data_IF_136229697803
#
_entry.id   IF_136229697803
#
_cell.length_a   1.000
_cell.length_b   1.000
_cell.length_c   1.000
_cell.angle_alpha   90.00
_cell.angle_beta   90.00
_cell.angle_gamma   90.00
#
_symmetry.space_group_name_H-M   'P 1'
#
loop_
_entity.id
_entity.type
_entity.pdbx_description
1 polymer ?
#
# COMPACT_ATOMS: atom_id res chain seq x y z
N UNK A 1 35.66 -16.88 -28.67
CA UNK A 1 34.93 -15.77 -29.96
C UNK A 1 33.72 -16.73 -29.95
N UNK A 2 32.15 -16.46 -29.98
CA UNK A 2 31.04 -16.82 -30.32
C UNK A 2 30.82 -16.82 -32.01
N UNK A 3 31.01 -18.56 -32.41
CA UNK A 3 30.17 -19.01 -33.41
C UNK A 3 29.43 -17.72 -34.29
N UNK A 4 30.13 -17.15 -35.21
CA UNK A 4 28.89 -15.69 -35.95
C UNK A 4 28.62 -16.86 -37.08
N UNK A 5 27.53 -16.79 -37.24
CA UNK A 5 26.50 -17.05 -38.56
C UNK A 5 25.78 -16.08 -39.45
N UNK A 6 25.82 -16.32 -40.45
CA UNK A 6 26.17 -15.50 -41.57
C UNK A 6 24.98 -15.96 -42.31
N UNK A 7 23.98 -14.56 -42.26
CA UNK A 7 22.17 -14.82 -42.94
C UNK A 7 22.02 -14.08 -43.78
N UNK A 8 21.16 -14.62 -44.91
CA UNK A 8 20.79 -13.39 -45.80
C UNK A 8 19.09 -12.86 -45.13
N UNK A 9 19.54 -11.27 -45.29
CA UNK A 9 18.38 -10.88 -44.95
C UNK A 9 16.78 -11.02 -45.84
N UNK A 10 17.03 -11.14 -47.18
CA UNK A 10 16.25 -11.71 -47.97
C UNK A 10 15.34 -12.75 -48.35
N UNK A 11 16.29 -13.69 -47.92
CA UNK A 11 15.51 -15.17 -48.08
C UNK A 11 16.06 -15.97 -46.59
N UNK A 12 17.00 -15.44 -45.70
CA UNK A 12 17.09 -15.81 -44.61
C UNK A 12 18.03 -17.13 -44.76
N UNK A 13 18.53 -17.80 -45.91
CA UNK A 13 19.63 -18.71 -46.12
C UNK A 13 21.07 -18.26 -45.51
N UNK A 14 21.39 -19.38 -44.69
CA UNK A 14 22.38 -19.22 -43.80
C UNK A 14 23.69 -19.58 -44.77
N UNK A 15 25.12 -18.65 -44.25
CA UNK A 15 26.63 -18.58 -45.16
C UNK A 15 27.44 -18.67 -43.78
N UNK A 16 28.45 -20.24 -44.28
CA UNK A 16 29.52 -20.38 -43.09
C UNK A 16 30.85 -18.74 -43.35
N UNK A 17 30.53 -18.10 -44.30
CA UNK A 17 31.33 -17.14 -44.23
C UNK A 17 30.42 -15.52 -44.73
N UNK A 18 31.06 -14.56 -44.28
CA UNK A 18 30.62 -13.55 -45.30
C UNK A 18 30.86 -13.40 -46.62
N UNK A 19 30.10 -12.97 -47.25
CA UNK A 19 30.16 -12.87 -48.63
C UNK A 19 29.47 -11.78 -49.80
N UNK A 20 29.66 -11.16 -50.50
CA UNK A 20 28.93 -9.65 -51.04
C UNK A 20 27.57 -10.27 -51.56
N UNK A 21 27.67 -11.84 -51.82
CA UNK A 21 26.08 -11.27 -52.89
C UNK A 21 25.37 -13.00 -52.40
N UNK A 22 24.33 -13.39 -52.54
CA UNK A 22 23.61 -14.43 -51.48
C UNK A 22 23.44 -15.41 -52.72
N UNK A 23 23.69 -16.52 -52.33
CA UNK A 23 23.72 -17.64 -53.04
C UNK A 23 22.54 -18.16 -53.64
N UNK A 24 21.66 -18.15 -52.54
CA UNK A 24 20.09 -18.54 -53.06
C UNK A 24 19.40 -17.50 -54.08
N UNK A 25 19.37 -16.18 -53.43
CA UNK A 25 18.25 -15.47 -53.80
C UNK A 25 19.09 -13.90 -55.05
N UNK A 26 20.37 -14.28 -55.02
CA UNK A 26 21.20 -13.26 -55.59
C UNK A 26 21.45 -11.80 -55.39
N UNK A 27 20.64 -11.20 -53.99
CA UNK A 27 20.63 -10.20 -53.73
C UNK A 27 22.09 -9.60 -52.89
N UNK A 28 22.66 -8.67 -53.57
CA UNK A 28 24.08 -8.36 -52.97
C UNK A 28 23.93 -7.28 -51.70
N UNK A 29 25.14 -7.54 -50.84
CA UNK A 29 24.72 -6.82 -49.78
C UNK A 29 24.19 -7.38 -48.79
N UNK A 30 23.30 -8.05 -48.48
CA UNK A 30 22.28 -8.94 -47.96
C UNK A 30 22.60 -9.79 -47.13
N UNK A 31 23.61 -10.20 -46.69
CA UNK A 31 24.14 -11.09 -45.95
C UNK A 31 25.26 -10.57 -44.60
N UNK A 32 24.47 -10.91 -43.33
CA UNK A 32 24.47 -10.19 -41.99
C UNK A 32 24.89 -10.66 -41.05
N UNK A 33 25.87 -11.10 -40.13
CA UNK A 33 26.50 -11.70 -39.38
C UNK A 33 25.17 -11.62 -37.77
N UNK A 34 24.99 -12.75 -37.69
CA UNK A 34 23.54 -12.77 -36.21
C UNK A 34 24.68 -13.72 -35.32
N UNK A 35 24.71 -13.02 -34.11
CA UNK A 35 24.66 -14.37 -33.06
C UNK A 35 24.05 -15.21 -32.94
N UNK A 36 24.10 -16.43 -32.57
CA UNK A 36 23.26 -17.77 -31.88
C UNK A 36 22.53 -17.09 -31.15
N UNK A 37 21.12 -17.09 -31.99
CA UNK A 37 20.26 -17.03 -30.73
C UNK A 37 20.55 -18.39 -29.76
N UNK A 38 20.28 -18.10 -28.33
CA UNK A 38 20.37 -19.10 -27.42
C UNK A 38 19.23 -20.39 -27.65
N UNK A 39 19.79 -21.56 -27.89
CA UNK A 39 19.04 -22.57 -27.98
C UNK A 39 17.52 -22.48 -27.16
N UNK A 40 16.22 -22.20 -27.74
CA UNK A 40 15.56 -22.25 -26.60
C UNK A 40 15.46 -23.47 -26.02
N UNK A 41 15.60 -23.50 -24.79
CA UNK A 41 15.24 -24.32 -23.78
C UNK A 41 13.41 -24.77 -23.74
N UNK A 42 13.10 -26.26 -24.62
CA UNK A 42 11.75 -26.27 -24.54
C UNK A 42 11.57 -26.65 -23.21
N UNK A 43 11.16 -25.84 -22.55
CA UNK A 43 10.75 -25.74 -21.11
C UNK A 43 9.62 -26.52 -21.72
N UNK A 44 9.43 -27.61 -21.56
CA UNK A 44 7.79 -28.65 -21.20
C UNK A 44 6.98 -27.76 -20.98
N UNK A 45 5.74 -27.05 -20.87
CA UNK A 45 4.93 -26.42 -20.20
C UNK A 45 3.71 -27.50 -19.60
N UNK A 46 4.15 -27.66 -18.48
CA UNK A 46 3.05 -28.55 -17.97
C UNK A 46 2.09 -28.13 -18.23
N UNK A 47 0.80 -29.02 -19.10
CA UNK A 47 -0.22 -28.42 -19.31
C UNK A 47 -1.38 -28.64 -18.04
N UNK A 48 -1.30 -27.85 -16.80
CA UNK A 48 -1.95 -28.47 -15.64
C UNK A 48 -3.42 -27.66 -16.06
N UNK A 49 -4.48 -28.88 -15.29
CA UNK A 49 -5.70 -28.22 -14.69
C UNK A 49 -5.88 -27.18 -13.68
N UNK A 50 -6.55 -26.66 -13.32
CA UNK A 50 -6.33 -25.37 -12.04
C UNK A 50 -6.20 -26.20 -10.89
N UNK A 51 -6.75 -27.24 -10.72
CA UNK A 51 -6.70 -27.85 -9.53
C UNK A 51 -5.66 -28.45 -8.92
N UNK A 52 -4.63 -28.40 -10.62
CA UNK A 52 -3.30 -28.83 -10.19
C UNK A 52 -2.55 -27.96 -9.79
N UNK A 53 -2.61 -26.68 -10.47
CA UNK A 53 -1.77 -25.63 -9.18
C UNK A 53 -1.80 -24.90 -8.43
N UNK A 54 -0.62 -25.81 -8.00
CA UNK A 54 -0.63 -25.17 -6.18
C UNK A 54 -0.41 -23.58 -6.45
N UNK A 55 -0.85 -22.97 -5.80
CA UNK A 55 -0.87 -21.17 -5.78
C UNK A 55 -0.27 -20.88 -4.53
N UNK A 56 0.34 -21.45 -3.51
CA UNK A 56 1.58 -21.15 -2.46
C UNK A 56 2.98 -21.05 -2.83
N UNK A 57 3.14 -21.80 -4.48
CA UNK A 57 4.67 -22.13 -4.32
C UNK A 57 5.87 -20.32 -4.38
N UNK A 58 5.01 -19.60 -4.35
CA UNK A 58 5.57 -17.84 -4.29
C UNK A 58 6.11 -17.45 -3.33
N UNK A 59 7.54 -17.06 -3.18
CA UNK A 59 7.66 -16.47 -1.84
C UNK A 59 7.84 -15.05 -2.25
N UNK A 60 7.75 -14.69 -1.06
CA UNK A 60 7.56 -13.13 -0.71
C UNK A 60 9.09 -12.90 0.35
N UNK A 61 9.14 -11.17 -0.28
CA UNK A 61 9.91 -10.87 0.75
C UNK A 61 9.21 -10.42 2.08
N UNK A 62 9.48 -10.46 3.44
CA UNK A 62 9.09 -9.47 4.10
C UNK A 62 8.85 -8.24 3.83
N UNK A 63 7.72 -7.17 4.59
CA UNK A 63 7.52 -6.09 4.49
C UNK A 63 6.28 -5.73 5.78
N UNK A 64 6.84 -5.02 6.58
CA UNK A 64 6.55 -4.87 7.99
C UNK A 64 5.24 -3.55 7.83
N UNK A 65 5.66 -2.67 6.46
CA UNK A 65 4.54 -1.82 6.47
C UNK A 65 3.30 -2.04 6.49
N UNK A 66 2.39 -1.45 6.93
CA UNK A 66 1.04 -1.86 6.62
C UNK A 66 0.06 -1.31 5.22
N UNK A 67 1.22 0.05 4.85
CA UNK A 67 0.88 0.57 3.44
C UNK A 67 1.19 -0.53 2.63
N UNK A 68 2.12 -0.91 2.76
CA UNK A 68 2.74 -1.93 1.40
C UNK A 68 1.82 -3.43 1.56
N UNK A 69 1.89 -3.34 2.67
CA UNK A 69 0.93 -4.80 3.19
C UNK A 69 0.00 -4.85 2.16
N UNK A 70 -1.11 -3.87 2.43
CA UNK A 70 -2.38 -3.67 1.58
C UNK A 70 -2.05 -3.34 0.29
N UNK A 71 -0.88 -3.08 -0.42
CA UNK A 71 -0.16 -3.56 -1.90
C UNK A 71 -0.26 -5.04 -2.35
N UNK A 72 0.07 -5.51 -1.66
CA UNK A 72 0.87 -6.65 -2.03
C UNK A 72 0.41 -7.79 -1.20
N UNK A 73 -0.56 -8.10 -0.43
CA UNK A 73 -1.32 -8.35 0.92
C UNK A 73 -0.14 -9.71 1.91
N UNK A 74 0.78 -10.52 1.33
CA UNK A 74 1.33 -11.77 1.55
C UNK A 74 3.20 -11.04 1.88
N UNK A 75 3.39 -9.77 1.29
CA UNK A 75 4.75 -9.25 1.07
C UNK A 75 5.08 -9.32 0.10
N UNK A 76 5.86 -8.54 -0.64
CA UNK A 76 6.53 -7.61 -2.08
C UNK A 76 6.93 -9.07 -2.75
N UNK A 77 6.05 -9.79 -3.74
CA UNK A 77 6.53 -11.38 -4.35
C UNK A 77 7.99 -11.00 -5.03
N UNK A 78 9.00 -12.28 -4.64
CA UNK A 78 10.12 -12.44 -5.32
C UNK A 78 9.88 -12.53 -6.98
N UNK A 79 10.94 -12.53 -7.80
CA UNK A 79 11.23 -12.78 -9.41
C UNK A 79 9.80 -11.74 -9.69
N UNK A 80 9.80 -10.94 -9.73
CA UNK A 80 8.92 -9.50 -9.90
C UNK A 80 9.76 -8.21 -10.21
N UNK A 81 8.89 -7.86 -11.58
CA UNK A 81 9.04 -6.81 -11.87
C UNK A 81 7.73 -5.11 -11.78
N UNK A 82 8.66 -4.46 -11.26
CA UNK A 82 7.90 -3.14 -10.90
C UNK A 82 8.10 -1.93 -11.54
N UNK A 83 7.25 -1.47 -12.13
CA UNK A 83 7.43 0.26 -12.43
C UNK A 83 6.71 1.51 -11.27
N UNK A 84 8.02 2.14 -11.01
CA UNK A 84 7.24 3.60 -10.32
C UNK A 84 7.59 4.90 -11.23
N UNK A 85 6.28 5.26 -11.53
CA UNK A 85 5.80 6.64 -12.58
C UNK A 85 5.63 7.39 -11.59
N UNK A 86 5.91 8.86 -12.20
CA UNK A 86 5.94 9.82 -11.76
C UNK A 86 6.60 11.08 -12.61
N UNK A 87 5.90 12.37 -12.15
CA UNK A 87 6.48 13.90 -12.62
C UNK A 87 8.28 13.72 -11.97
N UNK A 88 9.20 14.64 -12.53
CA UNK A 88 10.62 14.47 -12.12
C UNK A 88 9.97 15.41 -10.68
N UNK A 89 10.93 15.49 -8.98
CA UNK A 89 11.00 15.59 -8.49
C UNK A 89 9.58 15.27 -7.26
N UNK A 90 8.87 14.43 -7.87
CA UNK A 90 7.67 14.10 -6.73
C UNK A 90 8.07 13.21 -5.66
N UNK A 91 9.09 13.01 -6.07
CA UNK A 91 9.84 12.12 -4.83
C UNK A 91 9.95 10.37 -5.09
N UNK A 92 9.98 9.64 -6.09
CA UNK A 92 10.19 8.69 -6.82
C UNK A 92 11.21 7.70 -5.76
N UNK A 93 12.67 7.96 -6.31
CA UNK A 93 14.00 7.76 -5.64
C UNK A 93 13.61 7.70 -4.09
N UNK A 94 12.80 8.78 -3.30
CA UNK A 94 12.81 8.58 -1.93
C UNK A 94 11.64 7.65 -1.76
N UNK A 95 10.90 6.85 -2.78
CA UNK A 95 9.65 6.02 -2.34
C UNK A 95 10.74 4.45 -2.43
N UNK A 96 11.72 4.26 -3.83
CA UNK A 96 12.54 3.34 -3.91
C UNK A 96 13.60 2.87 -2.60
N UNK A 97 13.88 4.32 -2.08
CA UNK A 97 14.78 4.46 -0.73
C UNK A 97 14.32 3.70 0.55
N UNK A 98 12.64 4.43 0.64
CA UNK A 98 11.73 3.81 1.44
C UNK A 98 11.09 2.28 1.69
N UNK A 99 11.00 1.74 0.02
CA UNK A 99 11.21 0.04 -0.21
C UNK A 99 12.40 -0.38 0.37
N UNK A 100 13.83 0.31 -0.26
CA UNK A 100 14.61 -0.65 0.15
C UNK A 100 14.78 -0.57 1.96
N UNK A 101 14.57 0.43 2.74
CA UNK A 101 14.29 0.36 4.11
C UNK A 101 13.56 -0.54 4.87
N UNK A 102 12.74 -1.07 4.05
CA UNK A 102 11.51 -1.80 4.35
C UNK A 102 12.14 -3.67 4.81
N UNK A 103 12.59 -3.13 3.58
CA UNK A 103 12.52 -5.09 2.73
C UNK A 103 13.54 -5.95 2.65
N UNK A 104 14.60 -4.45 2.20
CA UNK A 104 16.22 -4.68 1.85
C UNK A 104 17.42 -4.93 2.54
N UNK A 105 17.58 -5.87 3.31
CA UNK A 105 18.52 -6.27 3.66
C UNK A 105 20.18 -6.17 2.71
N UNK A 106 19.94 -6.33 1.44
CA UNK A 106 20.30 -6.51 0.32
C UNK A 106 20.11 -5.67 -0.79
N UNK A 107 20.32 -4.50 -1.08
CA UNK A 107 19.68 -3.45 -2.32
C UNK A 107 20.91 -3.45 -3.19
N UNK A 108 20.56 -3.58 -4.66
CA UNK A 108 21.37 -3.01 -5.46
C UNK A 108 20.68 -1.84 -6.07
N UNK A 109 21.56 -0.99 -6.27
CA UNK A 109 21.02 0.90 -6.94
C UNK A 109 22.07 0.83 -8.18
N UNK A 110 20.87 0.81 -9.51
CA UNK A 110 21.83 1.50 -11.07
C UNK A 110 21.43 2.52 -10.87
N UNK A 111 21.78 3.25 -11.03
CA UNK A 111 22.26 4.70 -10.75
C UNK A 111 22.21 5.08 -11.55
N UNK A 112 21.53 6.45 -12.95
CA UNK A 112 21.99 6.18 -13.95
C UNK A 112 22.05 8.23 -14.25
N UNK A 113 20.81 8.99 -12.96
CA UNK A 113 20.86 10.36 -13.21
C UNK A 113 21.94 11.29 -12.17
N UNK A 114 21.48 10.68 -10.68
CA UNK A 114 22.16 11.00 -10.03
C UNK A 114 23.85 10.25 -9.64
N UNK A 115 24.81 10.99 -8.86
CA UNK A 115 25.94 10.38 -8.60
C UNK A 115 25.77 9.61 -7.16
N UNK A 116 27.05 8.56 -6.77
CA UNK A 116 26.80 7.36 -6.30
C UNK A 116 26.77 8.45 -4.74
N UNK A 117 27.90 9.48 -4.40
CA UNK A 117 27.75 10.15 -3.10
C UNK A 117 26.25 10.67 -2.94
N UNK A 118 25.54 11.34 -3.92
CA UNK A 118 23.98 11.97 -3.90
C UNK A 118 23.31 10.75 -3.09
N UNK A 119 23.31 9.54 -3.76
CA UNK A 119 22.47 8.43 -3.22
C UNK A 119 22.46 7.93 -1.80
N UNK A 120 24.46 7.77 -1.41
CA UNK A 120 24.50 7.80 -0.35
C UNK A 120 24.30 8.59 0.87
N UNK A 121 24.37 9.78 0.13
CA UNK A 121 23.86 11.07 1.55
C UNK A 121 22.67 11.20 1.54
N UNK A 122 21.57 10.49 0.51
CA UNK A 122 20.35 10.56 1.04
C UNK A 122 19.90 9.48 1.41
N UNK A 123 20.71 8.38 1.40
CA UNK A 123 20.01 6.70 1.84
C UNK A 123 20.44 7.09 3.69
N UNK A 124 21.64 7.40 3.86
CA UNK A 124 22.38 8.10 5.22
C UNK A 124 20.98 9.19 6.00
N UNK A 125 20.39 9.89 5.36
CA UNK A 125 19.59 11.00 5.44
C UNK A 125 18.47 10.18 6.14
N UNK A 126 17.65 8.68 4.63
CA UNK A 126 16.43 8.52 4.99
C UNK A 126 16.97 6.88 5.96
N UNK A 127 17.65 7.19 6.40
CA UNK A 127 18.26 6.05 7.72
C UNK A 127 17.96 4.30 6.97
N UNK A 128 18.36 4.52 5.85
CA UNK A 128 18.27 3.02 4.92
C UNK A 128 19.49 2.44 5.17
N UNK A 129 19.76 1.16 6.21
CA UNK A 129 20.18 0.05 6.64
C UNK A 129 20.18 -0.78 5.82
N UNK A 130 21.22 -1.57 5.92
CA UNK A 130 21.49 -2.89 5.60
C UNK A 130 22.66 -2.77 4.19
N UNK A 131 23.26 -3.84 3.48
CA UNK A 131 24.04 -4.31 2.73
C UNK A 131 23.80 -3.72 1.58
N UNK A 132 24.28 -2.22 0.71
CA UNK A 132 23.50 -1.08 -0.27
C UNK A 132 24.74 -1.64 -0.87
N UNK A 133 24.48 -1.92 -2.38
CA UNK A 133 25.62 -1.87 -3.62
C UNK A 133 24.85 -0.76 -4.36
N UNK A 134 26.11 -0.06 -5.14
CA UNK A 134 25.76 1.42 -5.74
C UNK A 134 26.57 1.20 -7.25
N UNK A 135 26.13 0.63 -8.17
CA UNK A 135 26.52 1.15 -9.68
C UNK A 135 26.28 1.86 -10.40
N UNK A 136 27.66 2.80 -11.01
CA UNK A 136 27.10 4.27 -11.82
C UNK A 136 26.80 3.83 -13.47
N UNK A 137 26.04 4.34 -14.03
CA UNK A 137 25.44 5.27 -15.33
C UNK A 137 26.21 4.03 -16.43
N UNK A 138 25.28 3.84 -17.11
CA UNK A 138 25.62 3.31 -18.67
C UNK A 138 25.58 1.38 -18.72
N UNK A 139 24.54 1.16 -17.73
CA UNK A 139 25.26 -0.61 -17.54
C UNK A 139 24.21 -1.19 -18.98
N UNK A 140 24.59 -1.91 -19.69
CA UNK A 140 24.05 -2.82 -20.50
C UNK A 140 23.11 -4.10 -19.58
N UNK A 141 22.18 -4.10 -20.47
CA UNK A 141 21.23 -5.09 -19.85
C UNK A 141 21.96 -6.40 -19.92
N UNK A 142 23.05 -6.66 -20.57
CA UNK A 142 23.61 -7.85 -20.65
C UNK A 142 24.53 -8.44 -19.84
N UNK A 143 25.25 -6.95 -19.09
CA UNK A 143 25.92 -6.90 -17.62
C UNK A 143 25.14 -6.98 -17.00
N UNK A 144 23.95 -7.23 -16.41
CA UNK A 144 23.48 -7.32 -15.36
C UNK A 144 23.80 -8.58 -14.71
N UNK A 145 23.05 -9.34 -15.64
CA UNK A 145 23.64 -11.20 -15.53
C UNK A 145 25.06 -11.23 -14.35
N UNK A 146 26.33 -10.92 -14.75
CA UNK A 146 26.98 -10.63 -14.16
C UNK A 146 27.23 -10.02 -12.89
N UNK A 147 26.52 -8.73 -13.06
CA UNK A 147 25.91 -8.46 -11.22
C UNK A 147 25.20 -9.27 -10.42
N UNK A 148 23.87 -9.37 -10.96
CA UNK A 148 23.41 -10.09 -10.02
C UNK A 148 23.83 -11.49 -9.67
N UNK A 149 24.40 -12.04 -10.29
CA UNK A 149 25.02 -13.41 -10.52
C UNK A 149 25.93 -13.58 -8.70
N UNK A 150 27.02 -12.09 -8.88
CA UNK A 150 27.88 -11.79 -7.86
C UNK A 150 27.22 -11.19 -6.50
N UNK A 151 26.33 -10.31 -6.59
CA UNK A 151 25.95 -9.36 -5.51
C UNK A 151 24.47 -9.76 -4.98
N UNK A 152 23.82 -10.69 -5.63
CA UNK A 152 22.69 -11.28 -5.38
C UNK A 152 21.59 -10.63 -4.32
N UNK A 153 21.34 -9.72 -4.77
CA UNK A 153 20.23 -8.80 -3.83
C UNK A 153 18.95 -9.23 -4.36
N UNK A 154 18.28 -8.69 -2.70
CA UNK A 154 16.92 -9.11 -2.79
C UNK A 154 16.42 -8.05 -3.44
N UNK A 155 16.65 -6.98 -3.70
CA UNK A 155 15.95 -5.71 -4.55
C UNK A 155 16.86 -5.60 -5.34
N UNK A 156 16.45 -5.25 -6.78
CA UNK A 156 17.15 -4.61 -7.89
C UNK A 156 16.58 -3.25 -8.03
N UNK A 157 16.85 -2.10 -7.91
CA UNK A 157 16.37 -0.68 -7.58
C UNK A 157 17.34 -0.01 -9.14
N UNK A 158 16.45 0.47 -10.34
CA UNK A 158 16.95 1.01 -11.85
C UNK A 158 16.14 2.38 -11.42
N UNK A 159 17.34 3.28 -11.33
CA UNK A 159 16.47 4.95 -11.58
C UNK A 159 17.55 5.39 -12.20
N UNK A 160 17.63 5.87 -13.84
CA UNK A 160 15.91 5.81 -14.35
C UNK A 160 16.24 4.66 -15.19
N UNK A 161 14.92 4.34 -15.65
CA UNK A 161 14.78 3.01 -17.02
C UNK A 161 15.12 3.71 -18.62
N UNK A 162 15.03 4.90 -18.52
CA UNK A 162 15.79 5.65 -19.82
C UNK A 162 17.52 5.54 -19.71
N UNK A 163 18.58 4.88 -18.59
CA UNK A 163 19.54 5.12 -18.74
C UNK A 163 19.90 3.56 -18.94
N UNK A 164 19.03 2.71 -19.27
CA UNK A 164 19.94 1.34 -19.73
C UNK A 164 19.55 1.37 -21.08
N UNK A 165 20.83 0.51 -21.50
CA UNK A 165 20.59 0.49 -22.76
C UNK A 165 20.59 -1.52 -23.07
N UNK A 166 20.50 -1.77 -24.49
CA UNK A 166 20.51 -2.96 -24.81
C UNK A 166 21.60 -2.72 -26.32
N UNK A 167 23.15 -3.18 -25.94
CA UNK A 167 24.22 -3.43 -26.84
C UNK A 167 23.95 -1.89 -27.92
N UNK A 168 24.22 -0.80 -26.87
CA UNK A 168 24.52 0.14 -27.26
C UNK A 168 23.07 1.34 -28.19
N UNK A 169 22.05 0.15 -27.90
CA UNK A 169 21.38 0.69 -28.60
C UNK A 169 20.11 1.21 -28.18
N UNK A 170 18.65 2.36 -28.02
CA UNK A 170 17.61 2.72 -27.43
C UNK A 170 16.44 2.74 -28.05
N UNK A 171 16.40 1.98 -29.69
CA UNK A 171 15.24 2.00 -30.05
C UNK A 171 14.21 1.36 -29.51
N UNK A 172 12.61 1.82 -30.02
CA UNK A 172 11.46 1.45 -29.22
C UNK A 172 11.50 -0.52 -28.99
N UNK A 173 12.15 -1.00 -30.09
CA UNK A 173 11.98 -2.58 -29.77
C UNK A 173 13.08 -3.08 -28.80
N UNK A 174 14.28 -2.30 -28.76
CA UNK A 174 15.12 -2.44 -27.71
C UNK A 174 14.34 -2.59 -26.10
N UNK A 175 13.46 -1.56 -26.16
CA UNK A 175 13.11 -0.96 -25.05
C UNK A 175 12.29 -2.44 -24.43
N UNK A 176 11.19 -3.00 -25.29
CA UNK A 176 10.66 -4.26 -24.83
C UNK A 176 11.37 -5.23 -24.57
N UNK A 177 12.11 -6.16 -25.54
CA UNK A 177 13.29 -6.81 -24.97
C UNK A 177 14.13 -6.40 -23.84
N UNK A 178 14.63 -5.02 -23.99
CA UNK A 178 14.74 -5.17 -22.06
C UNK A 178 14.22 -5.61 -20.84
N UNK A 179 12.95 -5.60 -21.02
CA UNK A 179 11.90 -5.39 -20.23
C UNK A 179 11.47 -6.87 -19.66
N UNK A 180 11.65 -7.69 -20.67
CA UNK A 180 11.67 -9.66 -21.01
C UNK A 180 12.91 -9.82 -20.41
N UNK A 181 13.95 -9.38 -20.59
CA UNK A 181 15.36 -9.76 -20.34
C UNK A 181 15.18 -9.51 -18.37
N UNK A 182 15.23 -8.41 -18.22
CA UNK A 182 14.85 -7.96 -16.72
C UNK A 182 13.73 -8.94 -16.41
N UNK A 183 12.99 -9.17 -16.56
CA UNK A 183 11.85 -10.47 -16.10
C UNK A 183 12.47 -11.57 -16.08
N UNK A 184 13.43 -12.61 -17.03
CA UNK A 184 13.80 -13.15 -16.91
C UNK A 184 15.20 -13.20 -15.76
N UNK A 185 16.04 -12.10 -15.61
CA UNK A 185 17.15 -11.95 -14.78
C UNK A 185 16.28 -12.23 -13.19
N UNK A 186 14.48 -11.21 -13.11
CA UNK A 186 14.17 -11.01 -11.75
C UNK A 186 13.64 -12.83 -11.44
N UNK A 187 13.42 -13.82 -12.25
CA UNK A 187 13.16 -14.89 -11.99
C UNK A 187 14.20 -15.74 -11.55
N UNK A 188 15.56 -15.50 -12.40
CA UNK A 188 16.66 -16.19 -12.88
C UNK A 188 17.20 -16.37 -11.33
N UNK A 189 17.72 -14.92 -10.38
CA UNK A 189 17.79 -14.25 -9.55
C UNK A 189 17.15 -14.46 -8.21
N UNK A 190 16.24 -14.50 -8.20
CA UNK A 190 14.60 -14.75 -7.31
C UNK A 190 14.72 -13.17 -6.67
N UNK A 191 15.15 -12.45 -7.35
CA UNK A 191 15.33 -10.83 -7.39
C UNK A 191 14.25 -9.86 -7.68
N UNK A 192 13.80 -8.86 -6.79
CA UNK A 192 12.48 -7.75 -7.10
C UNK A 192 13.25 -6.49 -7.66
N UNK A 193 12.70 -6.77 -8.96
CA UNK A 193 13.44 -5.48 -9.73
C UNK A 193 12.39 -4.57 -9.49
N UNK A 194 12.54 -3.11 -9.03
CA UNK A 194 11.82 -1.85 -9.29
C UNK A 194 12.67 -0.88 -10.55
N UNK A 195 12.10 -0.36 -11.34
CA UNK A 195 11.91 0.19 -12.43
C UNK A 195 11.57 2.15 -12.47
N UNK A 196 12.32 2.93 -11.85
CA UNK A 196 12.08 4.16 -12.05
C UNK A 196 11.72 4.93 -13.19
N UNK A 197 10.66 5.36 -13.35
CA UNK A 197 10.03 6.43 -15.01
C UNK A 197 9.97 7.78 -15.00
N UNK A 198 10.09 8.22 -15.46
CA UNK A 198 10.24 9.64 -15.56
C UNK A 198 8.25 9.54 -16.50
N UNK A 199 7.67 10.65 -16.10
CA UNK A 199 5.87 11.01 -17.05
C UNK A 199 6.54 12.26 -17.58
N UNK A 200 5.70 12.44 -18.67
CA UNK A 200 5.80 13.68 -19.56
C UNK A 200 4.78 14.41 -18.91
N UNK A 201 5.01 16.12 -19.38
CA UNK A 201 3.98 17.08 -19.23
C UNK A 201 2.83 16.19 -19.06
N UNK A 202 1.92 15.68 -19.99
CA UNK A 202 0.80 15.07 -20.29
C UNK A 202 0.53 13.86 -19.17
N UNK A 203 1.42 13.57 -18.24
CA UNK A 203 1.24 12.67 -17.52
C UNK A 203 1.28 11.17 -17.81
N UNK A 204 1.27 11.09 -18.91
CA UNK A 204 1.65 9.68 -19.66
C UNK A 204 3.15 9.17 -19.50
N UNK A 205 3.48 8.12 -19.09
CA UNK A 205 4.90 7.73 -19.31
C UNK A 205 5.67 7.98 -20.54
N UNK A 206 6.82 8.39 -20.41
CA UNK A 206 7.38 9.28 -22.05
C UNK A 206 7.61 8.14 -22.76
N UNK A 207 6.85 7.44 -23.66
CA UNK A 207 7.35 6.21 -24.72
C UNK A 207 7.64 5.62 -23.90
N UNK A 208 6.87 4.98 -22.96
CA UNK A 208 6.75 3.22 -22.43
C UNK A 208 4.76 2.95 -21.95
N UNK A 209 4.24 3.51 -22.64
CA UNK A 209 3.07 2.51 -22.15
C UNK A 209 3.30 1.25 -22.72
N UNK A 210 3.40 0.74 -23.63
CA UNK A 210 4.09 -0.39 -24.30
C UNK A 210 4.07 -1.35 -22.70
N UNK A 211 5.26 -0.84 -21.93
CA UNK A 211 5.89 -1.61 -21.56
C UNK A 211 4.94 -1.99 -20.10
N UNK A 212 4.13 -1.19 -19.98
CA UNK A 212 3.34 -1.11 -18.86
C UNK A 212 2.49 -2.47 -18.49
N UNK A 213 1.83 -3.06 -19.98
CA UNK A 213 1.43 -4.14 -19.94
C UNK A 213 2.55 -5.40 -19.76
N UNK A 214 3.75 -5.37 -19.99
CA UNK A 214 4.79 -6.40 -19.79
C UNK A 214 5.48 -7.01 -18.10
N UNK A 215 5.37 -5.84 -17.45
CA UNK A 215 5.55 -6.33 -16.09
C UNK A 215 4.31 -6.35 -15.47
N UNK A 216 4.68 -7.21 -14.19
CA UNK A 216 3.66 -7.55 -12.91
C UNK A 216 2.95 -6.11 -12.40
N UNK A 217 3.85 -5.06 -11.81
CA UNK A 217 2.99 -3.85 -11.09
C UNK A 217 3.47 -2.93 -11.91
N UNK A 218 2.97 -1.81 -11.76
CA UNK A 218 2.30 -0.46 -12.22
C UNK A 218 1.93 0.59 -11.26
N UNK A 219 3.15 1.58 -10.47
CA UNK A 219 2.51 2.53 -9.81
C UNK A 219 2.60 3.63 -9.95
N UNK A 220 1.59 4.83 -10.01
CA UNK A 220 2.19 5.92 -10.01
C UNK A 220 2.25 6.84 -8.87
N UNK A 221 3.60 7.67 -8.67
CA UNK A 221 3.75 8.61 -7.89
C UNK A 221 3.04 9.96 -8.17
N UNK A 222 2.47 10.61 -6.91
CA UNK A 222 1.90 12.22 -7.55
C UNK A 222 2.27 13.15 -6.41
N UNK A 223 1.93 14.15 -6.71
CA UNK A 223 1.80 15.35 -5.66
C UNK A 223 0.79 15.95 -5.56
N UNK A 224 0.18 15.16 -4.20
CA UNK A 224 -1.05 16.29 -4.03
C UNK A 224 -0.78 17.89 -3.72
N UNK A 225 -2.07 19.18 -3.86
CA UNK A 225 -1.63 19.90 -2.95
C UNK A 225 -1.56 20.56 -1.90
N UNK A 226 -1.84 19.57 -0.85
CA UNK A 226 -1.28 19.69 0.49
C UNK A 226 0.12 19.31 0.50
N UNK A 227 0.72 19.00 -0.20
CA UNK A 227 2.66 18.60 -0.28
C UNK A 227 2.71 17.08 0.12
N UNK A 228 1.49 16.48 -0.02
CA UNK A 228 1.37 15.01 0.20
C UNK A 228 1.83 14.38 -1.23
N UNK A 229 2.26 12.81 -0.91
CA UNK A 229 2.42 12.18 -2.08
C UNK A 229 1.43 10.83 -2.12
N UNK A 230 0.82 10.74 -3.05
CA UNK A 230 -0.37 9.43 -3.28
C UNK A 230 0.33 8.65 -4.38
N UNK A 231 0.97 7.66 -4.11
CA UNK A 231 0.93 6.14 -4.95
C UNK A 231 -0.53 5.69 -5.19
N UNK A 232 -0.23 5.30 -6.02
CA UNK A 232 -1.40 4.52 -7.33
C UNK A 232 -1.19 3.55 -7.51
N UNK A 233 -1.54 2.45 -7.52
CA UNK A 233 -1.23 1.07 -8.23
C UNK A 233 -2.46 1.14 -9.62
N UNK A 234 -1.76 1.45 -10.59
CA UNK A 234 -2.48 1.41 -12.15
C UNK A 234 -2.51 0.28 -12.14
N UNK A 235 -1.72 -0.74 -12.19
CA UNK A 235 -2.00 -2.53 -12.63
C UNK A 235 -0.99 -3.25 -11.07
N UNK A 236 -1.34 -4.20 -10.66
CA UNK A 236 -0.59 -5.12 -9.51
C UNK A 236 -1.51 -6.30 -10.18
N UNK A 237 -0.96 -7.38 -10.44
CA UNK A 237 -1.04 -8.61 -10.67
C UNK A 237 -1.32 -9.93 -9.08
N UNK A 238 -0.49 -8.98 -8.15
CA UNK A 238 -0.46 -9.58 -7.13
C UNK A 238 -1.37 -9.01 -5.54
N UNK A 239 -2.27 -8.22 -6.58
CA UNK A 239 -2.98 -7.08 -5.08
C UNK A 239 -3.82 -6.63 -6.59
N UNK A 240 -4.95 -5.07 -5.21
CA UNK A 240 -5.97 -4.82 -5.56
C UNK A 240 -5.31 -3.70 -7.25
N UNK A 241 -5.51 -3.60 -8.12
CA UNK A 241 -5.48 -2.51 -9.25
C UNK A 241 -7.04 -1.46 -8.53
N UNK A 242 -6.23 0.37 -8.26
CA UNK A 242 -7.13 1.23 -8.04
C UNK A 242 -6.63 1.23 -6.61
N UNK A 243 -6.07 1.04 -5.51
CA UNK A 243 -5.56 0.85 -4.08
C UNK A 243 -4.60 2.29 -4.56
N UNK A 244 -4.68 3.23 -3.39
CA UNK A 244 -4.28 4.65 -3.24
C UNK A 244 -3.57 4.62 -2.03
N UNK A 245 -1.97 5.05 -1.85
CA UNK A 245 -1.82 5.34 -0.25
C UNK A 245 -0.71 6.33 -0.40
N UNK A 246 -0.87 7.62 0.62
CA UNK A 246 -0.24 8.28 0.70
C UNK A 246 0.64 8.61 1.63
N UNK A 247 2.04 9.31 1.59
CA UNK A 247 3.01 9.92 2.23
C UNK A 247 3.17 10.87 2.80
N UNK A 248 3.52 11.20 3.80
CA UNK A 248 4.58 12.53 3.99
C UNK A 248 5.56 12.90 3.29
N UNK A 249 6.83 14.06 3.18
CA UNK A 249 7.87 13.67 2.96
C UNK A 249 8.48 14.82 4.13
N UNK A 250 9.43 14.06 4.70
CA UNK A 250 10.11 13.84 5.76
C UNK A 250 11.73 14.73 5.54
N UNK A 251 12.48 14.84 6.41
CA UNK A 251 14.03 15.09 6.05
C UNK A 251 14.89 13.67 6.57
N UNK A 252 13.61 13.20 6.89
CA UNK A 252 14.24 11.56 7.17
C UNK A 252 13.49 10.41 5.95
N UNK A 253 13.11 11.15 4.97
CA UNK A 253 12.50 10.73 3.54
C UNK A 253 11.00 10.99 3.81
N UNK A 254 10.74 9.27 3.21
CA UNK A 254 9.32 9.21 3.28
C UNK A 254 8.35 8.28 4.26
N UNK A 255 7.07 9.36 4.69
CA UNK A 255 6.39 8.14 5.95
C UNK A 255 5.09 8.59 5.67
N UNK A 256 4.75 6.77 5.99
CA UNK A 256 3.61 6.46 5.36
C UNK A 256 2.45 7.26 6.28
N UNK A 257 1.01 7.70 5.39
CA UNK A 257 0.12 8.68 6.24
C UNK A 257 -0.52 7.65 6.02
N UNK A 258 -1.49 7.16 7.43
CA UNK A 258 -2.42 5.90 7.27
C UNK A 258 -3.66 6.52 6.67
N UNK A 259 -3.62 7.93 7.27
CA UNK A 259 -5.17 8.34 6.72
C UNK A 259 -5.33 9.87 6.17
N UNK A 260 -5.91 9.84 5.10
CA UNK A 260 -6.29 11.12 4.47
C UNK A 260 -6.72 12.42 5.12
N UNK A 261 -7.18 11.89 6.41
CA UNK A 261 -7.58 12.77 7.69
C UNK A 261 -6.44 12.74 8.70
N UNK A 262 -5.56 13.89 8.12
CA UNK A 262 -4.51 13.58 9.12
C UNK A 262 -4.31 13.29 10.63
N UNK A 263 -3.63 12.00 11.07
CA UNK A 263 -3.46 12.16 12.05
C UNK A 263 -2.73 12.79 13.29
N UNK A 264 -2.01 13.88 12.84
CA UNK A 264 -1.30 14.91 13.57
C UNK A 264 -2.43 15.78 13.72
N UNK A 265 -3.72 15.46 13.46
CA UNK A 265 -5.00 16.55 14.05
C UNK A 265 -5.99 15.70 15.17
N UNK A 266 -5.61 14.38 15.68
CA UNK A 266 -6.18 13.54 16.63
C UNK A 266 -5.67 14.13 18.04
N UNK A 267 -6.00 14.98 18.60
CA UNK A 267 -6.07 15.38 20.35
C UNK A 267 -7.06 14.55 20.79
N UNK A 268 -6.02 13.79 21.55
CA UNK A 268 -6.68 12.66 22.78
C UNK A 268 -7.39 13.83 23.48
N UNK A 269 -8.65 13.92 23.49
CA UNK A 269 -9.76 14.51 24.37
C UNK A 269 -10.86 13.51 25.02
N UNK A 270 -10.65 13.53 26.59
CA UNK A 270 -11.92 13.02 26.71
C UNK A 270 -13.32 13.08 26.36
N UNK A 271 -14.21 12.44 26.15
CA UNK A 271 -15.22 11.87 24.91
C UNK A 271 -15.25 11.98 23.84
N UNK A 272 -14.11 12.29 23.11
CA UNK A 272 -14.27 12.13 21.78
C UNK A 272 -13.75 10.43 21.38
N UNK A 273 -14.60 9.56 20.21
CA UNK A 273 -14.58 8.75 19.58
C UNK A 273 -15.29 8.93 18.22
N UNK A 274 -14.70 7.89 17.52
CA UNK A 274 -15.77 7.82 15.94
C UNK A 274 -16.51 6.33 15.84
N UNK A 275 -17.25 6.54 15.08
CA UNK A 275 -17.89 5.11 14.45
C UNK A 275 -18.27 5.18 12.82
N UNK A 276 -18.21 3.96 12.28
CA UNK A 276 -18.29 3.55 10.88
C UNK A 276 -19.86 4.39 10.58
N UNK A 277 -20.01 4.47 10.13
CA UNK A 277 -20.90 4.97 8.91
C UNK A 277 -21.08 4.74 7.38
N UNK A 278 -22.19 3.75 7.24
CA UNK A 278 -21.88 2.97 6.28
C UNK A 278 -23.16 3.77 5.30
N UNK A 279 -23.04 4.21 4.18
CA UNK A 279 -23.47 4.61 3.29
C UNK A 279 -23.14 3.96 1.57
N UNK A 280 -23.79 3.29 1.58
CA UNK A 280 -24.19 1.73 0.17
C UNK A 280 -22.87 0.85 0.34
N UNK A 281 -21.36 1.58 -0.56
CA UNK A 281 -20.43 0.44 -0.65
C UNK A 281 -18.97 1.36 0.33
N UNK A 282 -19.37 2.81 0.73
CA UNK A 282 -18.68 3.54 1.28
C UNK A 282 -18.79 3.56 2.88
N UNK A 283 -17.65 3.84 3.70
CA UNK A 283 -17.36 3.42 5.10
C UNK A 283 -16.32 4.68 5.19
N UNK A 284 -16.62 5.71 6.04
CA UNK A 284 -15.92 6.29 6.49
C UNK A 284 -16.31 6.55 8.41
N UNK A 285 -15.69 6.88 8.86
CA UNK A 285 -15.40 7.38 10.26
C UNK A 285 -15.96 8.77 10.40
N UNK A 286 -16.85 8.79 11.27
CA UNK A 286 -17.43 10.00 12.11
C UNK A 286 -17.43 10.13 13.69
N UNK A 287 -16.81 11.43 13.85
CA UNK A 287 -16.94 11.50 15.01
C UNK A 287 -18.05 12.27 15.98
N UNK A 288 -17.67 11.44 17.30
CA UNK A 288 -18.43 11.91 18.25
C UNK A 288 -17.86 12.48 19.21
N UNK A 289 -18.02 14.03 19.61
CA UNK A 289 -17.61 15.13 20.73
C UNK A 289 -18.62 14.72 21.89
N UNK A 290 -18.01 14.39 22.98
CA UNK A 290 -18.94 14.55 24.53
C UNK A 290 -18.12 15.70 25.36
N UNK A 291 -19.03 16.59 25.89
CA UNK A 291 -18.38 17.29 26.83
C UNK A 291 -19.57 16.85 28.04
N UNK A 292 -19.22 16.64 29.41
CA UNK A 292 -20.17 16.61 30.44
C UNK A 292 -19.51 17.58 31.25
N UNK A 293 -20.51 18.92 32.04
CA UNK A 293 -20.07 19.62 32.97
C UNK A 293 -21.18 19.34 34.09
N UNK A 294 -20.59 19.49 35.33
CA UNK A 294 -21.32 19.59 36.40
C UNK A 294 -22.38 20.62 37.05
N UNK A 295 -23.67 20.25 37.04
CA UNK A 295 -24.50 21.34 37.45
C UNK A 295 -25.55 20.80 38.18
N UNK A 296 -26.15 21.76 39.03
CA UNK A 296 -27.12 21.43 39.83
C UNK A 296 -28.40 20.37 39.21
N UNK A 297 -29.17 19.87 39.78
CA UNK A 297 -29.98 19.31 39.46
C UNK A 297 -31.12 19.94 38.35
N UNK A 298 -31.17 20.83 38.86
CA UNK A 298 -32.13 21.65 38.52
C UNK A 298 -32.35 22.68 37.54
N UNK A 299 -30.80 22.88 36.79
CA UNK A 299 -30.04 23.46 35.78
C UNK A 299 -29.98 22.39 34.80
N UNK A 300 -30.12 21.36 34.90
CA UNK A 300 -29.07 20.38 33.77
C UNK A 300 -29.90 20.79 32.57
N UNK A 301 -28.63 20.66 31.76
CA UNK A 301 -28.70 21.02 29.82
C UNK A 301 -28.40 19.66 29.00
N UNK A 302 -29.40 19.58 28.09
CA UNK A 302 -28.74 18.58 27.47
C UNK A 302 -28.66 19.49 25.52
N UNK A 303 -27.74 19.44 25.39
CA UNK A 303 -27.36 20.52 23.85
C UNK A 303 -26.77 19.43 23.12
N UNK A 304 -27.78 18.87 22.22
CA UNK A 304 -27.55 18.05 21.17
C UNK A 304 -27.26 18.16 19.51
N UNK A 305 -26.04 18.33 18.77
CA UNK A 305 -25.99 18.50 17.66
C UNK A 305 -25.34 17.57 17.05
N UNK A 306 -26.41 16.96 15.56
CA UNK A 306 -26.08 15.90 14.70
C UNK A 306 -26.53 14.51 15.11
N UNK A 307 -27.67 14.27 16.57
CA UNK A 307 -27.76 13.50 16.46
C UNK A 307 -29.32 13.89 17.20
N UNK A 308 -30.32 12.81 17.45
CA UNK A 308 -31.82 12.97 17.74
C UNK A 308 -32.37 12.81 19.54
N UNK A 309 -32.86 13.81 19.62
CA UNK A 309 -32.70 13.80 21.45
C UNK A 309 -33.77 12.88 22.13
N UNK A 310 -34.91 12.58 21.39
CA UNK A 310 -35.49 11.11 21.77
C UNK A 310 -34.22 9.52 21.70
N UNK A 311 -33.28 9.59 21.01
CA UNK A 311 -32.63 8.66 21.07
C UNK A 311 -31.33 8.64 21.93
N UNK A 312 -31.01 10.16 21.89
CA UNK A 312 -30.18 10.21 23.18
C UNK A 312 -30.34 9.73 24.57
N UNK A 313 -31.48 10.57 25.04
CA UNK A 313 -32.59 10.08 26.42
C UNK A 313 -32.43 8.78 26.36
N UNK A 314 -33.10 7.60 25.49
CA UNK A 314 -33.21 6.52 25.55
C UNK A 314 -32.01 5.31 25.62
N UNK A 315 -31.01 5.99 24.76
CA UNK A 315 -29.37 5.80 25.47
C UNK A 315 -28.81 5.71 26.69
N UNK A 316 -29.18 7.40 27.01
CA UNK A 316 -28.78 7.60 28.54
C UNK A 316 -29.45 6.66 29.51
N UNK A 317 -30.95 6.29 29.70
CA UNK A 317 -31.81 5.60 29.99
C UNK A 317 -30.87 4.06 30.49
N UNK A 318 -30.23 3.60 28.93
CA UNK A 318 -29.76 1.79 28.78
C UNK A 318 -28.59 2.01 29.64
N UNK A 319 -27.81 3.22 29.47
CA UNK A 319 -26.35 3.65 29.96
C UNK A 319 -27.06 3.14 32.14
N UNK A 320 -27.62 4.26 32.18
CA UNK A 320 -27.75 4.22 33.91
C UNK A 320 -28.33 2.98 34.59
N UNK A 321 -28.85 2.28 33.35
CA UNK A 321 -29.72 1.09 34.03
C UNK A 321 -28.84 0.30 33.95
N UNK A 322 -28.14 -0.12 33.02
CA UNK A 322 -26.77 -1.76 32.79
C UNK A 322 -24.96 -1.30 33.02
N UNK A 323 -24.86 0.07 33.62
CA UNK A 323 -23.61 0.68 33.94
C UNK A 323 -23.41 0.87 35.09
N UNK A 324 -22.39 1.30 35.96
CA UNK A 324 -22.08 1.62 37.04
C UNK A 324 -22.00 3.53 37.43
N UNK A 325 -22.56 3.89 35.85
CA UNK A 325 -22.06 5.07 35.82
C UNK A 325 -23.67 6.08 35.94
N UNK A 326 -23.49 7.17 36.21
CA UNK A 326 -24.84 8.03 36.07
C UNK A 326 -24.28 9.17 35.63
N UNK A 327 -25.48 9.79 35.06
CA UNK A 327 -25.21 11.34 34.41
C UNK A 327 -26.08 12.14 35.12
N UNK A 328 -26.54 11.74 36.30
CA UNK A 328 -27.74 12.86 37.26
C UNK A 328 -26.91 13.72 37.91
N UNK A 329 -26.70 14.86 37.62
CA UNK A 329 -26.16 16.36 38.34
C UNK A 329 -25.23 16.84 37.32
N UNK A 330 -25.09 16.41 35.55
CA UNK A 330 -24.13 16.73 34.76
C UNK A 330 -25.01 17.07 33.59
N UNK A 331 -24.68 18.37 32.48
CA UNK A 331 -24.99 18.94 31.51
C UNK A 331 -24.46 18.18 30.70
N UNK A 332 -24.54 17.73 29.47
CA UNK A 332 -24.20 17.00 28.56
C UNK A 332 -24.08 18.17 27.07
N UNK A 333 -23.19 17.87 26.51
CA UNK A 333 -23.04 18.54 25.49
C UNK A 333 -22.35 17.62 24.42
N UNK A 334 -23.37 17.30 23.05
CA UNK A 334 -22.83 16.04 22.02
C UNK A 334 -22.96 16.75 20.73
N UNK A 335 -21.45 16.85 19.99
CA UNK A 335 -21.64 16.53 18.60
C UNK A 335 -20.91 15.84 18.10
N UNK A 336 -21.39 15.62 17.15
CA UNK A 336 -21.84 14.77 15.77
C UNK A 336 -21.38 15.53 14.40
N UNK A 337 -19.99 14.83 14.20
CA UNK A 337 -19.66 16.02 12.94
C UNK A 337 -20.80 16.23 11.69
N UNK A 338 -21.76 15.07 11.51
CA UNK A 338 -22.47 15.01 10.42
C UNK A 338 -23.88 14.96 10.90
N UNK A 339 -24.95 14.95 10.14
CA UNK A 339 -26.25 14.64 10.28
C UNK A 339 -26.09 12.93 9.77
N UNK A 340 -26.64 12.59 10.68
CA UNK A 340 -26.52 10.50 10.65
C UNK A 340 -27.68 10.07 10.36
N UNK A 341 -27.13 9.37 9.01
CA UNK A 341 -27.96 8.89 7.98
C UNK A 341 -29.12 7.69 9.11
N UNK A 342 -29.98 7.06 8.61
CA UNK A 342 -30.93 6.13 8.99
C UNK A 342 -30.26 5.19 9.76
N UNK A 343 -29.27 4.66 8.94
CA UNK A 343 -28.78 3.03 9.38
C UNK A 343 -27.27 3.11 9.80
N UNK A 344 -27.06 4.26 10.62
CA UNK A 344 -25.98 4.69 11.41
C UNK A 344 -25.91 3.61 12.69
N UNK A 345 -25.10 3.34 13.05
CA UNK A 345 -24.91 2.58 14.07
C UNK A 345 -23.45 3.29 15.52
N UNK A 346 -24.70 4.43 16.23
CA UNK A 346 -24.12 5.57 16.48
C UNK A 346 -23.97 5.27 18.11
N UNK A 347 -24.88 4.01 18.12
CA UNK A 347 -25.22 3.49 19.67
C UNK A 347 -24.40 3.63 20.52
N UNK A 348 -23.74 2.88 20.07
CA UNK A 348 -22.20 2.08 21.58
C UNK A 348 -21.33 3.70 20.75
N UNK A 349 -20.87 3.69 19.60
CA UNK A 349 -19.77 5.44 20.23
C UNK A 349 -20.58 6.45 20.95
N UNK A 350 -21.95 6.84 20.96
CA UNK A 350 -22.07 7.72 22.02
C UNK A 350 -21.80 7.14 23.69
N UNK A 351 -22.10 6.10 23.62
CA UNK A 351 -22.12 5.64 25.09
C UNK A 351 -20.88 5.49 25.32
N UNK A 352 -19.75 5.09 24.66
CA UNK A 352 -18.42 5.56 25.10
C UNK A 352 -17.65 6.71 25.40
N UNK A 353 -18.57 7.41 24.35
CA UNK A 353 -18.42 8.50 24.53
C UNK A 353 -18.79 9.36 26.35
N UNK A 354 -19.57 9.59 26.33
CA UNK A 354 -19.94 9.77 27.49
C UNK A 354 -19.49 8.96 28.86
N UNK A 355 -19.57 7.68 28.77
CA UNK A 355 -18.39 6.60 29.69
C UNK A 355 -16.91 7.57 29.39
N UNK A 356 -16.20 7.57 28.24
CA UNK A 356 -14.71 8.58 28.51
C UNK A 356 -14.57 9.99 28.74
N UNK A 357 -16.02 10.75 28.75
CA UNK A 357 -16.16 12.26 29.10
C UNK A 357 -16.48 11.99 30.94
N UNK A 358 -17.17 11.23 31.51
CA UNK A 358 -17.48 10.78 32.91
C UNK A 358 -16.43 10.77 33.49
N UNK A 359 -15.48 9.67 33.12
CA UNK A 359 -13.85 9.26 33.56
C UNK A 359 -12.80 10.27 33.33
N UNK A 360 -12.86 11.54 32.40
CA UNK A 360 -12.10 12.36 31.89
C UNK A 360 -10.95 11.45 31.33
N UNK A 361 -10.91 10.36 30.60
CA UNK A 361 -10.11 9.27 29.89
C UNK A 361 -9.80 9.46 28.87
N UNK A 362 -8.93 10.42 27.92
CA UNK A 362 -8.48 10.33 26.96
C UNK A 362 -8.09 9.24 26.23
N UNK A 363 -7.93 8.78 24.85
CA UNK A 363 -7.14 7.99 24.21
C UNK A 363 -5.75 8.16 23.33
N UNK A 364 -5.27 7.59 23.73
CA UNK A 364 -4.10 7.85 22.53
C UNK A 364 -4.28 7.46 21.08
N UNK A 365 -4.89 7.22 20.65
CA UNK A 365 -5.66 6.44 19.40
C UNK A 365 -6.64 6.70 18.92
N UNK A 366 -7.41 6.57 17.80
CA UNK A 366 -8.77 6.98 17.34
C UNK A 366 -9.33 5.49 18.12
N UNK A 367 -10.59 5.63 19.61
CA UNK A 367 -11.34 4.96 20.10
C UNK A 367 -12.82 4.63 18.93
N UNK A 368 -12.64 3.45 18.07
CA UNK A 368 -13.57 3.24 16.81
C UNK A 368 -14.50 2.32 17.66
N UNK A 369 -16.38 2.96 17.77
CA UNK A 369 -16.92 2.03 18.48
C UNK A 369 -18.22 1.78 17.49
N UNK A 370 -18.63 0.55 17.44
CA UNK A 370 -19.21 -0.34 16.70
C UNK A 370 -20.34 -1.13 16.93
N UNK A 371 -21.37 -1.10 16.87
CA UNK A 371 -22.48 -1.70 17.64
C UNK A 371 -23.97 -0.93 17.97
N UNK A 372 -24.95 -1.91 17.77
CA UNK A 372 -25.82 -1.34 18.25
C UNK A 372 -26.21 -2.09 19.51
N UNK A 373 -26.86 -1.17 20.42
CA UNK A 373 -27.67 -1.60 21.88
C UNK A 373 -28.50 -1.78 22.19
N UNK A 374 -29.30 -2.63 22.94
CA UNK A 374 -30.22 -3.65 23.17
C UNK A 374 -30.61 -3.09 24.77
N UNK A 375 -31.63 -2.69 25.08
CA UNK A 375 -32.26 -2.22 26.27
C UNK A 375 -31.66 -3.38 27.55
N UNK A 376 -31.28 -4.23 27.17
CA UNK A 376 -30.19 -5.12 28.37
C UNK A 376 -28.35 -4.97 28.51
N UNK A 377 -28.38 -3.54 27.56
CA UNK A 377 -26.92 -3.33 27.56
C UNK A 377 -26.32 -4.11 27.10
N UNK A 378 -27.16 -5.31 26.32
CA UNK A 378 -26.12 -6.19 25.13
C UNK A 378 -25.79 -5.68 23.87
N UNK A 379 -24.92 -5.57 23.47
CA UNK A 379 -23.74 -4.78 22.54
C UNK A 379 -24.11 -5.89 21.34
N UNK A 380 -25.20 -5.11 20.17
CA UNK A 380 -26.11 -6.84 18.83
C UNK A 380 -24.66 -6.60 17.87
N UNK A 381 -24.71 -7.54 17.45
CA UNK A 381 -23.62 -8.10 16.15
C UNK A 381 -23.69 -7.48 15.45
N UNK A 382 -23.12 -6.58 14.83
CA UNK A 382 -22.90 -6.03 13.04
C UNK A 382 -23.00 -6.95 12.42
N UNK A 383 -23.86 -7.29 10.76
CA UNK A 383 -24.22 -7.69 10.30
C UNK A 383 -23.54 -7.41 8.88
N UNK A 384 -22.56 -7.41 9.24
CA UNK A 384 -21.54 -6.79 7.70
C UNK A 384 -21.17 -8.13 7.01
N UNK A 385 -21.08 -7.62 5.82
CA UNK A 385 -20.60 -8.60 4.72
C UNK A 385 -18.96 -8.57 4.72
N UNK A 386 -18.26 -9.94 4.03
CA UNK A 386 -17.02 -10.03 4.39
C UNK A 386 -16.26 -8.79 3.47
N UNK A 387 -16.58 -7.91 2.65
CA UNK A 387 -16.17 -6.72 2.01
C UNK A 387 -15.93 -5.56 2.64
N UNK A 388 -17.17 -5.48 3.42
CA UNK A 388 -17.33 -4.44 4.57
C UNK A 388 -16.33 -4.53 5.75
N UNK A 389 -16.65 -5.76 6.23
CA UNK A 389 -15.71 -6.56 7.11
C UNK A 389 -14.16 -5.85 6.82
N UNK A 390 -13.69 -6.19 5.78
CA UNK A 390 -12.53 -5.89 5.07
C UNK A 390 -12.13 -4.39 5.08
N UNK A 391 -13.15 -3.37 4.28
CA UNK A 391 -13.29 -2.28 4.64
C UNK A 391 -12.95 -1.55 5.67
N UNK A 392 -13.64 -1.97 6.67
CA UNK A 392 -13.67 -1.94 8.34
C UNK A 392 -12.33 -1.43 8.92
N UNK A 393 -11.59 -2.90 8.90
CA UNK A 393 -10.44 -3.25 8.79
C UNK A 393 -9.65 -2.63 8.47
N UNK A 394 -9.44 -2.29 7.18
CA UNK A 394 -8.54 -1.78 6.15
C UNK A 394 -8.17 0.01 7.57
N UNK A 395 -9.83 0.71 7.40
CA UNK A 395 -9.96 2.04 8.04
C UNK A 395 -9.61 2.53 9.52
N UNK A 396 -9.43 1.35 10.40
CA UNK A 396 -9.41 1.16 11.84
C UNK A 396 -7.53 1.18 11.80
N UNK A 397 -6.79 0.05 10.82
CA UNK A 397 -5.27 0.50 10.78
C UNK A 397 -5.37 1.86 9.97
N UNK A 398 -5.98 2.34 9.19
CA UNK A 398 -5.36 3.37 8.47
C UNK A 398 -5.62 4.52 9.39
N UNK A 399 -6.45 4.58 10.46
CA UNK A 399 -6.30 5.45 12.06
C UNK A 399 -5.32 5.54 12.73
N UNK A 400 -4.67 4.32 12.87
CA UNK A 400 -4.55 3.74 13.89
C UNK A 400 -5.28 3.40 15.15
N UNK A 401 -6.26 3.50 15.12
CA UNK A 401 -7.89 2.97 15.84
C UNK A 401 -7.40 1.73 16.40
N UNK A 402 -8.31 1.70 17.51
CA UNK A 402 -8.88 0.85 18.26
C UNK A 402 -10.07 0.34 18.01
N UNK A 403 -10.52 -0.66 17.35
CA UNK A 403 -11.76 -1.12 16.76
C UNK A 403 -12.79 -1.80 18.14
N UNK A 404 -13.64 -1.25 18.41
CA UNK A 404 -14.35 -2.06 19.88
C UNK A 404 -15.47 -2.51 18.85
N UNK A 405 -15.86 -3.60 18.98
CA UNK A 405 -17.38 -3.93 18.16
C UNK A 405 -17.62 -5.42 18.86
N UNK A 406 -18.87 -5.28 18.34
CA UNK A 406 -19.63 -6.95 18.75
C UNK A 406 -19.78 -7.49 17.18
N UNK A 407 -18.62 -8.76 16.79
CA UNK A 407 -18.69 -9.48 15.64
C UNK A 407 -18.56 -10.59 16.17
N UNK A 408 -18.82 -11.62 14.70
CA UNK A 408 -18.28 -13.35 15.21
C UNK A 408 -17.17 -13.80 14.92
N UNK A 409 -16.83 -14.61 15.82
CA UNK A 409 -15.42 -14.69 16.46
C UNK A 409 -14.31 -15.06 15.15
N UNK A 410 -15.07 -14.99 13.75
CA UNK A 410 -13.51 -15.18 12.83
C UNK A 410 -12.92 -13.61 12.60
N UNK A 411 -13.46 -12.70 13.35
CA UNK A 411 -13.11 -11.32 12.34
C UNK A 411 -12.11 -10.55 13.60
N UNK A 412 -12.37 -11.50 15.11
CA UNK A 412 -11.39 -11.08 16.22
C UNK A 412 -10.02 -10.93 16.60
N UNK A 413 -9.06 -11.59 15.30
CA UNK A 413 -7.76 -12.31 15.35
C UNK A 413 -6.94 -11.13 15.13
N UNK A 414 -7.29 -9.80 15.28
CA UNK A 414 -6.19 -8.96 14.87
C UNK A 414 -5.68 -7.84 16.03
N UNK A 415 -4.89 -7.32 16.62
CA UNK A 415 -4.30 -6.83 17.03
C UNK A 415 -5.02 -5.41 17.73
N UNK A 416 -5.76 -4.98 16.85
CA UNK A 416 -6.53 -3.62 17.23
C UNK A 416 -8.21 -4.10 17.12
N UNK A 417 -8.28 -5.08 17.29
CA UNK A 417 -10.01 -5.05 17.13
C UNK A 417 -10.23 -6.10 18.43
N UNK A 418 -11.08 -5.47 19.23
CA UNK A 418 -11.91 -5.84 20.93
C UNK A 418 -13.34 -6.15 20.27
N UNK A 419 -13.25 -7.93 20.84
CA UNK A 419 -14.72 -8.03 20.39
C UNK A 419 -15.26 -7.79 21.84
N UNK A 420 -16.23 -7.17 21.91
CA UNK A 420 -17.05 -7.07 23.41
C UNK A 420 -18.90 -7.45 22.97
N UNK A 421 -19.11 -8.28 24.18
CA UNK A 421 -20.93 -8.57 24.38
C UNK A 421 -21.75 -7.24 25.02
N UNK A 422 -21.48 -6.80 25.86
CA UNK A 422 -22.21 -6.12 26.79
C UNK A 422 -21.10 -4.35 26.97
N UNK A 423 -22.50 -3.58 27.56
CA UNK A 423 -21.77 -2.36 28.52
C UNK A 423 -20.82 -2.46 29.81
N UNK A 424 -21.06 -3.46 29.95
CA UNK A 424 -19.58 -3.43 31.28
C UNK A 424 -18.43 -4.01 30.60
N UNK A 425 -18.35 -4.75 29.76
CA UNK A 425 -16.88 -4.72 28.94
C UNK A 425 -17.06 -3.73 28.72
N UNK A 426 -17.09 -2.97 27.68
CA UNK A 426 -17.21 -1.88 27.18
C UNK A 426 -16.35 -0.85 27.80
N UNK A 427 -17.25 -0.03 29.37
CA UNK A 427 -16.90 0.15 30.25
C UNK A 427 -15.60 -0.30 30.73
N UNK A 428 -15.41 -1.27 31.22
CA UNK A 428 -13.97 -2.01 31.40
C UNK A 428 -12.87 -1.67 30.62
N UNK A 429 -13.05 -1.36 29.45
CA UNK A 429 -12.06 -1.20 28.17
C UNK A 429 -12.15 0.43 28.42
N UNK A 430 -12.94 1.26 28.91
CA UNK A 430 -12.54 2.44 28.65
C UNK A 430 -12.28 3.08 29.25
N UNK A 431 -12.64 2.11 30.78
CA UNK A 431 -12.27 3.30 32.34
C UNK A 431 -10.32 2.12 32.92
N UNK A 432 -10.61 1.09 32.37
CA UNK A 432 -9.05 0.11 32.78
C UNK A 432 -7.74 0.89 32.10
N UNK A 433 -8.09 1.75 31.01
CA UNK A 433 -6.85 2.44 30.59
C UNK A 433 -6.83 3.93 31.98
N UNK A 434 -7.27 4.35 32.85
CA UNK A 434 -7.33 5.18 34.21
C UNK A 434 -6.08 4.47 35.13
N UNK A 435 -5.84 2.67 35.16
CA UNK A 435 -5.49 2.23 36.20
C UNK A 435 -4.02 1.90 35.97
#
# INVERSE_FOLDING_TARGET
MKPTKFFCETCSVGHAKWQGQCSACKSWNSIEARLEARPLVEKESDILSLNQVQTDRRDYLRIDCPHMKSFFHKGVPKKSVFILSGQPGVGKSSFVDFLAKEIGERSLYLIGEESKEQVADRLKRHEVSGDITYLSSEVDVGQLRGILSKIRPEICIIDSFQTLKLDGSRSRSSQTEMISILGDLAFEYNVVIWIVAHVNKQGNLAGLKYIEHMVDGVFTFQMEKDSTRKLIASKNRFGRSDLKKTFSMQQSGLTPIFCEKKSEDYIAIPGRVFFPSFDRDKIELVRIDSMLKPENYNLQRDVLVGIDGPKFRFMVQILSHNSSLSLKGYSTYIRVERSVNSKSIEELALLGSLMSSLGKIPFDCPLILAGAVDVSGSVLALNLDVHQKEKLHNLCQDVNGKLVVSIDENFAESENVVSVKNLEEVEAIILKKAS
#
